data_IF_855790479534
#
_entry.id   IF_855790479534
#
_cell.length_a   1.000
_cell.length_b   1.000
_cell.length_c   1.000
_cell.angle_alpha   90.00
_cell.angle_beta   90.00
_cell.angle_gamma   90.00
#
_symmetry.space_group_name_H-M   'P 1'
#
loop_
_entity.id
_entity.type
_entity.pdbx_description
1 polymer ?
#
# COMPACT_ATOMS: atom_id res chain seq x y z
N UNK A 1 15.82 6.85 2.39
CA UNK A 1 15.90 8.16 3.26
C UNK A 1 15.71 9.49 2.60
N UNK A 2 17.14 10.07 1.94
CA UNK A 2 17.34 11.16 1.64
C UNK A 2 16.08 12.25 0.53
N UNK A 3 15.99 10.65 -0.83
CA UNK A 3 15.24 11.13 -1.64
C UNK A 3 13.76 11.36 -1.47
N UNK A 4 13.12 10.48 -0.84
CA UNK A 4 11.66 10.85 -0.24
C UNK A 4 11.84 12.11 0.72
N UNK A 5 12.84 12.42 1.67
CA UNK A 5 12.79 13.68 2.12
C UNK A 5 12.61 14.98 1.09
N UNK A 6 13.86 14.82 0.32
CA UNK A 6 13.99 15.86 -1.15
C UNK A 6 12.42 16.25 -1.57
N UNK A 7 12.43 14.85 -2.13
CA UNK A 7 10.91 14.71 -2.88
C UNK A 7 9.85 15.58 -2.18
N UNK A 8 9.62 15.39 -0.86
CA UNK A 8 8.37 15.94 -0.24
C UNK A 8 9.11 17.26 -0.03
N UNK A 9 10.23 18.09 0.37
CA UNK A 9 10.74 19.22 0.64
C UNK A 9 10.28 19.90 -1.27
N UNK A 10 10.51 19.01 -2.27
CA UNK A 10 10.17 19.41 -3.36
C UNK A 10 8.94 19.81 -3.74
N UNK A 11 8.59 18.87 -3.44
CA UNK A 11 6.85 19.60 -3.50
C UNK A 11 6.15 20.05 -2.67
N UNK A 12 6.66 20.17 -1.29
CA UNK A 12 6.41 21.36 -0.41
C UNK A 12 6.92 22.74 -0.87
N UNK A 13 7.99 23.19 -1.65
CA UNK A 13 8.41 24.25 -2.40
C UNK A 13 7.94 24.66 -3.31
N UNK A 14 7.09 23.58 -4.17
CA UNK A 14 6.45 24.51 -5.57
C UNK A 14 4.89 24.27 -5.30
N UNK A 15 4.65 24.32 -3.96
CA UNK A 15 3.33 24.76 -3.57
C UNK A 15 2.04 23.93 -3.90
N UNK A 16 2.18 22.17 -4.15
CA UNK A 16 1.69 21.32 -4.45
C UNK A 16 0.62 20.66 -3.66
N UNK A 17 1.27 20.99 -2.13
CA UNK A 17 -0.03 20.93 -0.93
C UNK A 17 -0.66 22.21 -0.83
N UNK A 18 -0.85 22.92 -1.61
CA UNK A 18 -1.77 24.59 -0.96
C UNK A 18 -2.98 24.76 -1.65
N UNK A 19 -3.36 24.03 -2.53
CA UNK A 19 -4.18 23.97 -3.61
C UNK A 19 -4.51 22.53 -4.26
N UNK A 20 -5.56 21.73 -4.36
CA UNK A 20 -5.94 20.57 -4.71
C UNK A 20 -6.18 21.24 -6.41
N UNK A 21 -6.01 22.22 -6.52
CA UNK A 21 -6.46 22.43 -8.29
C UNK A 21 -5.21 22.66 -8.77
N UNK A 22 -4.21 23.57 -7.97
CA UNK A 22 -2.65 23.47 -8.47
C UNK A 22 -1.91 21.72 -8.33
N UNK A 23 -2.18 20.81 -7.56
CA UNK A 23 -1.56 19.63 -7.45
C UNK A 23 -2.30 18.80 -9.00
N UNK A 24 -4.11 18.94 -8.80
CA UNK A 24 -4.17 18.29 -10.32
C UNK A 24 -3.73 18.89 -11.86
N UNK A 25 -3.92 20.47 -11.95
CA UNK A 25 -2.88 20.91 -13.09
C UNK A 25 -1.41 20.83 -13.16
N UNK A 26 -0.41 20.30 -12.01
CA UNK A 26 0.75 19.93 -11.76
C UNK A 26 0.79 18.53 -12.74
N UNK A 27 -0.22 17.86 -12.11
CA UNK A 27 -0.29 16.02 -12.34
C UNK A 27 -0.88 15.89 -13.91
N UNK A 28 -1.60 17.10 -14.75
CA UNK A 28 -2.79 17.14 -15.94
C UNK A 28 -1.21 17.65 -16.86
N UNK A 29 -0.27 18.62 -16.44
CA UNK A 29 1.07 18.81 -17.08
C UNK A 29 2.23 17.77 -17.27
N UNK A 30 2.31 16.90 -16.07
CA UNK A 30 3.03 15.71 -16.25
C UNK A 30 3.14 14.70 -17.38
N UNK A 31 1.56 14.99 -17.45
CA UNK A 31 0.87 13.73 -18.66
C UNK A 31 1.53 12.20 -17.70
N UNK A 32 1.91 10.85 -18.86
CA UNK A 32 2.21 9.69 -18.04
C UNK A 32 3.51 9.94 -16.83
N UNK A 33 3.88 10.91 -16.88
CA UNK A 33 5.55 10.43 -15.87
C UNK A 33 4.58 11.01 -13.97
N UNK A 34 4.03 11.29 -14.08
CA UNK A 34 3.46 11.70 -12.88
C UNK A 34 2.52 10.07 -12.42
N UNK A 35 1.59 9.59 -12.72
CA UNK A 35 1.52 8.35 -12.77
C UNK A 35 2.23 7.25 -12.68
N UNK A 36 3.53 7.34 -13.32
CA UNK A 36 4.80 6.60 -13.01
C UNK A 36 5.03 6.84 -11.73
N UNK A 37 5.68 7.77 -11.18
CA UNK A 37 6.28 8.57 -10.32
C UNK A 37 5.27 8.19 -8.96
N UNK A 38 4.05 7.90 -8.99
CA UNK A 38 3.27 7.90 -7.98
C UNK A 38 3.10 6.03 -7.74
N UNK A 39 3.22 5.43 -8.70
CA UNK A 39 3.24 3.93 -8.87
C UNK A 39 4.56 3.21 -8.43
N UNK A 40 5.88 4.69 -8.66
CA UNK A 40 6.94 3.98 -7.95
C UNK A 40 6.81 4.32 -6.56
N UNK A 41 6.46 5.41 -6.15
CA UNK A 41 5.93 5.35 -4.83
C UNK A 41 5.27 4.78 -3.75
N UNK A 42 4.39 4.19 -4.79
CA UNK A 42 3.69 2.96 -3.88
C UNK A 42 4.33 1.46 -3.44
N UNK A 43 5.09 1.68 -4.53
CA UNK A 43 5.98 0.09 -4.44
C UNK A 43 6.57 0.62 -3.27
N UNK A 44 7.55 1.60 -3.20
CA UNK A 44 9.07 1.61 -2.16
C UNK A 44 8.12 1.61 -0.70
N UNK A 45 7.12 2.03 -0.90
CA UNK A 45 6.16 2.38 0.54
C UNK A 45 5.61 1.34 0.96
N UNK A 46 5.44 0.20 0.28
CA UNK A 46 4.91 -1.10 0.10
C UNK A 46 6.49 -2.01 1.33
N UNK A 47 6.98 -2.33 0.17
CA UNK A 47 8.51 -2.78 0.33
C UNK A 47 9.07 -1.96 2.08
N UNK A 48 8.89 -0.32 2.15
CA UNK A 48 9.73 0.06 3.45
C UNK A 48 8.33 0.83 3.99
N UNK A 49 7.22 -0.21 4.80
CA UNK A 49 6.09 0.86 5.40
C UNK A 49 7.08 1.52 6.32
N UNK A 50 6.71 2.82 5.98
CA UNK A 50 7.00 4.19 6.50
C UNK A 50 5.87 4.64 6.77
N UNK A 51 5.06 4.79 5.88
CA UNK A 51 3.59 5.89 5.98
C UNK A 51 2.45 4.38 6.27
N UNK A 52 1.64 4.50 6.92
CA UNK A 52 0.58 3.66 7.10
C UNK A 52 -0.39 3.62 5.26
N UNK A 53 -0.77 2.87 4.90
CA UNK A 53 -0.83 2.44 3.75
C UNK A 53 -2.27 2.92 3.02
N UNK A 54 -3.09 3.15 4.08
CA UNK A 54 -4.67 3.85 3.98
C UNK A 54 -4.28 5.21 3.61
N UNK A 55 -3.20 5.82 4.14
CA UNK A 55 -3.21 6.99 3.80
C UNK A 55 -2.32 7.73 2.43
N UNK A 56 -1.57 6.55 2.02
CA UNK A 56 -1.16 6.75 0.79
C UNK A 56 -2.28 6.00 -0.33
N UNK A 57 -3.02 5.13 -0.20
CA UNK A 57 -4.53 4.95 -0.69
C UNK A 57 -5.45 6.12 -1.01
N UNK A 58 -5.50 7.16 0.06
CA UNK A 58 -6.05 8.25 0.09
C UNK A 58 -5.40 9.19 -1.10
N UNK A 59 -4.13 9.37 -0.71
CA UNK A 59 -3.32 10.41 -1.65
C UNK A 59 -3.72 10.26 -3.63
N UNK A 60 -4.11 8.85 -3.62
CA UNK A 60 -3.96 8.40 -4.94
C UNK A 60 -5.19 8.91 -5.32
N UNK A 61 -6.19 8.55 -4.10
CA UNK A 61 -7.96 8.94 -4.54
C UNK A 61 -8.03 10.26 -5.08
N UNK A 62 -7.26 11.27 -4.19
CA UNK A 62 -6.84 12.61 -4.21
C UNK A 62 -6.44 13.41 -5.54
N UNK A 63 -5.25 12.69 -5.78
CA UNK A 63 -4.47 13.23 -6.75
C UNK A 63 -4.54 12.64 -8.26
N UNK A 64 -5.58 11.89 -8.40
CA UNK A 64 -6.05 11.04 -9.72
C UNK A 64 -7.49 10.68 -9.33
N UNK A 65 -8.24 11.49 -9.11
CA UNK A 65 -9.57 10.34 -9.01
C UNK A 65 -9.57 9.03 -8.79
N UNK A 66 -11.58 8.97 -8.40
CA UNK A 66 -11.60 7.84 -7.74
C UNK A 66 -11.39 6.55 -8.79
N UNK A 67 -11.08 6.59 -9.79
CA UNK A 67 -10.79 5.57 -10.40
C UNK A 67 -9.72 5.16 -11.34
N UNK A 68 -8.42 6.20 -11.36
CA UNK A 68 -7.45 6.44 -11.88
C UNK A 68 -6.54 6.03 -10.65
N UNK A 69 -6.78 6.61 -9.75
CA UNK A 69 -6.14 6.58 -8.24
C UNK A 69 -6.11 5.32 -7.96
N UNK A 70 -7.67 4.81 -7.63
CA UNK A 70 -7.80 2.94 -7.71
C UNK A 70 -6.61 2.31 -8.81
N UNK A 71 -6.55 2.29 -9.78
CA UNK A 71 -5.87 2.00 -10.62
C UNK A 71 -4.44 1.74 -10.23
N UNK A 72 -3.97 3.31 -10.00
CA UNK A 72 -2.95 3.49 -9.54
C UNK A 72 -1.84 2.88 -8.22
N UNK A 73 -2.83 2.89 -7.63
CA UNK A 73 -2.59 2.33 -6.12
C UNK A 73 -2.53 0.47 -6.36
N UNK A 74 -3.41 0.26 -6.98
CA UNK A 74 -3.64 -0.98 -7.30
C UNK A 74 -2.82 -2.08 -7.85
N UNK A 75 -1.65 -0.95 -8.81
CA UNK A 75 -0.67 -1.88 -9.60
C UNK A 75 0.54 -1.47 -8.60
N UNK A 76 0.43 -0.61 -7.93
CA UNK A 76 1.88 0.09 -6.81
C UNK A 76 1.92 -1.15 -5.68
N UNK A 77 0.32 -1.04 -5.50
CA UNK A 77 0.54 -2.44 -4.29
C UNK A 77 0.90 -3.58 -4.77
N UNK A 78 0.40 -3.96 -5.85
CA UNK A 78 0.41 -5.20 -6.21
C UNK A 78 2.01 -5.78 -6.27
N UNK A 79 2.64 -4.91 -7.20
CA UNK A 79 4.17 -5.09 -7.50
C UNK A 79 5.02 -5.08 -5.98
N UNK A 80 4.70 -4.14 -5.24
CA UNK A 80 5.15 -4.14 -4.19
C UNK A 80 5.26 -5.25 -3.13
N UNK A 81 3.64 -5.48 -2.97
CA UNK A 81 3.50 -6.85 -2.13
C UNK A 81 4.97 -8.22 -2.98
N UNK A 82 4.55 -8.37 -4.14
CA UNK A 82 5.25 -9.60 -4.84
C UNK A 82 7.21 -9.10 -4.33
N UNK A 83 6.99 -8.03 -4.64
CA UNK A 83 8.83 -7.63 -4.67
C UNK A 83 8.90 -7.71 -2.93
N UNK A 84 8.04 -7.78 -1.74
CA UNK A 84 8.23 -7.83 -0.67
C UNK A 84 8.33 -9.82 -0.45
N UNK A 85 7.20 -10.39 -1.28
CA UNK A 85 7.88 -12.04 -0.64
C UNK A 85 8.92 -12.33 -1.04
N UNK A 86 9.44 -12.06 -2.74
CA UNK A 86 10.45 -12.95 -2.87
C UNK A 86 11.89 -11.69 -1.95
N UNK A 87 11.93 -10.50 -1.91
CA UNK A 87 13.05 -9.96 -0.65
C UNK A 87 12.90 -10.53 0.31
N UNK A 88 11.85 -11.13 1.11
CA UNK A 88 11.86 -12.24 2.48
C UNK A 88 12.08 -13.64 2.12
N UNK A 89 11.86 -14.07 0.70
CA UNK A 89 12.51 -15.14 0.64
C UNK A 89 13.70 -15.65 0.38
N UNK A 90 14.51 -14.31 -0.44
CA UNK A 90 15.72 -14.10 -0.44
C UNK A 90 16.68 -14.17 0.56
N UNK A 91 16.32 -13.58 1.16
CA UNK A 91 16.97 -12.52 2.64
C UNK A 91 17.02 -12.86 3.76
N UNK A 92 15.36 -13.89 4.31
CA UNK A 92 15.36 -14.23 5.13
C UNK A 92 14.84 -13.22 6.08
N UNK A 93 14.87 -14.14 7.75
CA UNK A 93 14.59 -13.40 8.67
C UNK A 93 15.59 -12.08 9.12
N UNK A 94 16.53 -11.87 8.77
CA UNK A 94 17.61 -10.67 8.82
C UNK A 94 17.09 -9.43 8.01
N UNK A 95 16.37 -9.55 7.11
CA UNK A 95 15.88 -8.63 6.05
C UNK A 95 14.61 -8.31 6.95
N UNK A 96 13.40 -8.94 7.59
CA UNK A 96 12.40 -8.38 7.97
C UNK A 96 12.37 -7.80 9.44
N UNK A 97 13.64 -8.18 10.01
CA UNK A 97 13.82 -7.39 11.22
C UNK A 97 13.96 -6.11 11.08
N UNK A 98 14.59 -5.53 9.96
CA UNK A 98 15.21 -4.35 9.56
C UNK A 98 13.89 -3.55 9.36
N UNK A 99 12.97 -4.23 8.94
CA UNK A 99 11.44 -3.58 8.56
C UNK A 99 10.27 -2.99 9.54
N UNK A 100 10.45 -4.50 10.67
CA UNK A 100 9.10 -4.63 11.63
C UNK A 100 9.88 -5.35 12.33
N UNK A 101 9.49 -4.94 13.94
CA UNK A 101 9.77 -5.73 15.48
C UNK A 101 9.85 -6.70 15.36
N UNK A 102 10.75 -7.67 16.00
CA UNK A 102 10.81 -9.04 16.46
C UNK A 102 9.54 -9.05 17.00
N UNK A 103 9.14 -8.56 18.14
CA UNK A 103 7.78 -8.84 18.25
C UNK A 103 6.46 -9.23 17.46
N UNK A 104 6.81 -8.31 16.50
CA UNK A 104 5.28 -8.82 15.50
C UNK A 104 6.10 -9.91 14.48
N UNK A 105 7.11 -9.81 14.39
CA UNK A 105 7.78 -10.75 13.76
C UNK A 105 7.50 -12.41 13.89
N UNK A 106 7.28 -12.89 15.08
CA UNK A 106 7.66 -13.75 16.09
C UNK A 106 5.74 -14.00 16.32
N UNK A 107 4.96 -12.90 16.79
CA UNK A 107 3.46 -13.19 16.55
C UNK A 107 3.12 -13.49 15.41
N UNK A 108 3.08 -13.45 13.77
CA UNK A 108 3.04 -13.84 12.60
C UNK A 108 3.53 -15.35 12.63
N UNK A 109 5.23 -15.20 12.68
CA UNK A 109 5.45 -16.62 12.25
C UNK A 109 4.47 -18.00 13.16
N UNK A 110 4.45 -17.37 13.98
CA UNK A 110 3.18 -18.51 15.32
C UNK A 110 2.40 -18.98 14.31
N UNK A 111 1.62 -18.04 13.55
CA UNK A 111 0.52 -18.47 12.71
C UNK A 111 1.20 -19.05 11.80
N UNK A 112 2.00 -18.89 11.05
CA UNK A 112 2.78 -19.74 9.91
C UNK A 112 3.38 -21.30 10.27
N UNK A 113 3.54 -21.88 11.75
CA UNK A 113 3.57 -23.34 12.02
C UNK A 113 3.15 -24.36 11.41
N UNK A 114 2.03 -23.76 11.00
CA UNK A 114 0.93 -24.47 10.03
C UNK A 114 0.66 -23.92 8.62
N UNK A 115 1.51 -24.73 7.47
CA UNK A 115 1.13 -23.99 6.36
C UNK A 115 -0.39 -24.01 5.56
N UNK A 116 -1.42 -25.04 5.83
CA UNK A 116 -2.64 -24.96 5.37
C UNK A 116 -3.04 -23.82 6.36
N UNK A 117 -3.15 -23.92 7.54
CA UNK A 117 -3.50 -22.91 8.35
C UNK A 117 -3.33 -21.65 7.79
N UNK A 118 -2.40 -21.08 7.47
CA UNK A 118 -1.48 -20.14 7.52
C UNK A 118 -1.91 -19.41 6.07
N UNK A 119 -2.26 -20.19 5.20
CA UNK A 119 -2.37 -20.09 3.79
C UNK A 119 -4.14 -19.30 3.57
N UNK A 120 -4.79 -20.01 4.51
CA UNK A 120 -6.05 -19.92 4.68
C UNK A 120 -6.10 -18.43 5.50
N UNK A 121 -5.54 -18.25 6.87
CA UNK A 121 -5.31 -17.35 7.36
C UNK A 121 -4.78 -15.79 6.62
N UNK A 122 -4.16 -16.25 5.72
CA UNK A 122 -3.25 -14.88 4.69
C UNK A 122 -4.24 -14.76 3.25
N UNK A 123 -5.12 -16.06 3.04
CA UNK A 123 -6.07 -15.60 2.25
C UNK A 123 -7.35 -14.52 2.52
N UNK A 124 -7.49 -14.62 3.63
CA UNK A 124 -8.74 -14.26 4.60
C UNK A 124 -8.29 -12.50 5.46
N UNK A 125 -7.11 -12.61 6.01
CA UNK A 125 -6.46 -11.24 6.02
C UNK A 125 -5.81 -10.33 5.10
N UNK A 126 -5.98 -10.54 3.76
CA UNK A 126 -5.74 -9.55 2.74
C UNK A 126 -7.06 -9.26 2.40
N UNK A 127 -7.84 -9.87 2.76
CA UNK A 127 -9.12 -9.04 2.19
C UNK A 127 -9.67 -8.13 2.87
N UNK A 128 -9.10 -8.12 4.70
CA UNK A 128 -9.59 -8.04 5.88
C UNK A 128 -8.80 -6.24 5.54
N UNK A 129 -9.57 -5.05 5.57
CA UNK A 129 -9.38 -3.92 5.62
C UNK A 129 -8.15 -3.27 7.22
N UNK A 130 -7.95 -4.01 7.97
CA UNK A 130 -7.62 -3.58 9.41
C UNK A 130 -5.91 -4.92 9.61
N UNK A 131 -5.67 -5.63 8.73
CA UNK A 131 -4.79 -6.51 8.79
C UNK A 131 -3.32 -5.76 8.07
N UNK A 132 -2.34 -6.35 8.49
CA UNK A 132 -1.10 -5.60 8.78
C UNK A 132 -0.15 -6.20 7.23
N UNK A 133 -1.20 -6.54 6.29
CA UNK A 133 -1.21 -7.09 4.75
C UNK A 133 0.69 -7.04 4.32
N UNK A 134 1.31 -5.77 4.56
CA UNK A 134 2.52 -5.45 3.53
C UNK A 134 3.09 -6.73 4.16
N UNK A 135 3.35 -6.46 6.32
CA UNK A 135 4.45 -7.98 7.19
C UNK A 135 3.64 -9.34 6.29
N UNK A 136 2.33 -9.24 6.38
CA UNK A 136 1.86 -10.73 5.90
C UNK A 136 2.44 -10.87 4.63
N UNK A 137 2.55 -10.25 3.68
CA UNK A 137 2.98 -10.56 2.62
C UNK A 137 4.48 -10.74 2.78
N UNK A 138 5.72 -10.19 3.50
CA UNK A 138 6.81 -10.86 4.06
C UNK A 138 6.88 -12.38 4.90
N UNK A 139 6.09 -12.39 5.49
CA UNK A 139 5.95 -13.57 6.46
C UNK A 139 5.78 -14.94 5.47
N UNK A 140 5.03 -14.62 4.65
CA UNK A 140 4.18 -15.69 3.15
C UNK A 140 6.08 -15.77 2.38
N UNK A 141 6.25 -14.90 2.17
CA UNK A 141 7.88 -15.49 1.69
C UNK A 141 8.80 -15.71 1.94
N UNK A 142 8.38 -15.87 3.67
CA UNK A 142 9.43 -17.03 4.60
C UNK A 142 8.59 -18.46 4.76
N UNK A 143 7.52 -18.51 4.14
CA UNK A 143 7.39 -19.94 4.12
C UNK A 143 6.97 -20.64 3.26
N UNK A 144 6.60 -22.17 3.31
CA UNK A 144 6.41 -22.70 1.79
C UNK A 144 5.25 -22.36 1.23
N UNK A 145 4.65 -21.35 1.31
CA UNK A 145 3.58 -20.86 0.21
C UNK A 145 4.09 -20.79 -1.29
N UNK A 146 3.72 -21.77 -1.86
CA UNK A 146 3.79 -21.26 -3.37
C UNK A 146 3.42 -20.03 -3.98
N UNK A 147 4.42 -19.21 -4.87
CA UNK A 147 4.23 -18.16 -5.25
C UNK A 147 2.81 -17.79 -6.08
N UNK A 148 2.53 -18.93 -7.00
CA UNK A 148 0.94 -18.80 -7.76
C UNK A 148 -0.04 -19.06 -6.68
N UNK A 149 -0.25 -19.47 -5.24
CA UNK A 149 -1.58 -18.77 -4.56
C UNK A 149 -1.31 -17.36 -3.86
N UNK A 150 0.02 -17.34 -3.41
CA UNK A 150 0.55 -15.74 -3.27
C UNK A 150 -0.11 -14.52 -4.10
N UNK A 151 0.05 -15.22 -5.34
CA UNK A 151 -0.21 -14.10 -6.11
C UNK A 151 -1.83 -13.69 -6.47
N UNK A 152 -2.12 -15.06 -6.85
CA UNK A 152 -3.94 -14.79 -6.77
C UNK A 152 -4.47 -14.47 -5.92
N UNK A 153 -4.06 -14.52 -4.22
CA UNK A 153 -4.94 -14.09 -3.25
C UNK A 153 -4.59 -12.51 -3.51
N UNK A 154 -3.22 -11.65 -4.01
CA UNK A 154 -2.86 -10.42 -3.77
C UNK A 154 -3.77 -9.77 -4.78
N UNK A 155 -3.90 -10.12 -6.35
CA UNK A 155 -4.58 -9.90 -6.88
C UNK A 155 -5.80 -10.24 -7.27
N UNK A 156 -6.65 -11.11 -6.48
CA UNK A 156 -7.94 -10.77 -6.47
C UNK A 156 -8.34 -10.14 -4.99
N UNK A 157 -7.67 -10.21 -4.19
CA UNK A 157 -7.94 -9.45 -2.71
C UNK A 157 -7.83 -8.04 -2.56
N UNK A 158 -6.79 -7.41 -3.06
CA UNK A 158 -6.02 -6.06 -2.99
C UNK A 158 -7.18 -5.24 -3.91
N UNK A 159 -7.95 -5.75 -4.66
CA UNK A 159 -8.78 -4.58 -4.91
C UNK A 159 -9.75 -4.35 -4.11
N UNK A 160 -10.29 -5.41 -3.82
CA UNK A 160 -11.55 -5.25 -2.93
C UNK A 160 -11.12 -4.24 -1.33
N UNK A 161 -9.87 -4.58 -0.61
CA UNK A 161 -9.53 -3.58 -0.02
C UNK A 161 -9.24 -1.90 -0.26
N UNK A 162 -8.41 -2.59 -1.27
CA UNK A 162 -8.42 -0.63 -1.79
C UNK A 162 -9.78 -0.33 -2.17
N UNK A 163 -10.80 -0.46 -2.68
CA UNK A 163 -12.33 -0.15 -3.15
C UNK A 163 -12.49 0.54 -1.69
N UNK A 164 -12.74 -0.32 -0.40
CA UNK A 164 -13.07 -0.03 0.83
C UNK A 164 -12.46 1.21 0.91
N UNK A 165 -11.08 1.49 0.90
CA UNK A 165 -10.74 2.21 1.31
C UNK A 165 -10.74 3.56 0.57
N UNK A 166 -10.97 3.38 -0.54
CA UNK A 166 -11.42 4.71 -1.39
C UNK A 166 -13.00 4.93 -1.06
N UNK A 167 -13.19 4.36 -0.76
CA UNK A 167 -15.19 4.44 -1.19
C UNK A 167 -15.08 5.20 0.53
N UNK A 168 -14.53 4.50 1.55
CA UNK A 168 -14.50 5.22 2.67
C UNK A 168 -14.38 6.77 3.30
N UNK A 169 -13.34 7.40 1.91
CA UNK A 169 -12.59 8.03 2.12
C UNK A 169 -13.87 9.62 1.43
N UNK A 170 -14.32 8.83 0.38
CA UNK A 170 -15.21 9.67 -0.75
C UNK A 170 -16.68 9.67 0.54
N UNK A 171 -17.32 8.71 0.92
CA UNK A 171 -18.14 9.05 1.73
C UNK A 171 -17.94 9.59 3.01
N UNK A 172 -17.00 9.41 3.88
CA UNK A 172 -16.51 10.16 5.10
C UNK A 172 -16.26 11.83 4.40
N UNK A 173 -15.62 12.27 3.75
CA UNK A 173 -15.61 13.37 3.21
C UNK A 173 -16.66 13.97 2.77
N UNK A 174 -17.19 13.58 1.92
CA UNK A 174 -18.99 13.83 2.19
C UNK A 174 -19.84 14.27 3.19
N UNK A 175 -19.95 13.27 4.15
CA UNK A 175 -20.54 13.08 5.24
C UNK A 175 -19.69 14.17 6.10
N UNK A 176 -18.73 14.63 6.25
CA UNK A 176 -17.99 15.28 7.22
C UNK A 176 -18.29 17.02 6.59
N UNK A 177 -18.49 17.43 5.43
CA UNK A 177 -19.10 18.78 4.52
C UNK A 177 -20.33 18.60 4.92
N UNK A 178 -21.51 17.78 5.01
CA UNK A 178 -22.67 18.18 5.52
C UNK A 178 -22.80 18.53 7.11
N UNK A 179 -21.39 17.99 7.81
CA UNK A 179 -21.88 18.66 8.93
C UNK A 179 -21.41 20.05 9.41
N UNK A 180 -20.44 19.77 8.38
CA UNK A 180 -19.99 21.75 8.65
C UNK A 180 -20.70 22.66 8.07
N UNK A 181 -22.17 22.06 6.63
CA UNK A 181 -22.60 22.97 5.98
C UNK A 181 -23.86 23.10 7.19
N UNK A 182 -23.98 22.71 8.10
CA UNK A 182 -25.37 23.02 9.16
C UNK A 182 -25.25 24.01 9.90
#
# INVERSE_FOLDING_TARGET
MVAIVFVTIYWYRIGVFHDLASLHAYINSTGLIGPLIFILIQVVQVVIPIIPGGVSTAAGVILFGPWQGFLYNYIGIVIGSFINFFLARNYGKPFILHIVSEKVFDKYMAYAKNQQKFDTFFAIAIVAPVAPDDVLCLIAGLTHMKFKFFAWVIILGKPITIAVYSMSLVFGAHWLLHLFHR
#
